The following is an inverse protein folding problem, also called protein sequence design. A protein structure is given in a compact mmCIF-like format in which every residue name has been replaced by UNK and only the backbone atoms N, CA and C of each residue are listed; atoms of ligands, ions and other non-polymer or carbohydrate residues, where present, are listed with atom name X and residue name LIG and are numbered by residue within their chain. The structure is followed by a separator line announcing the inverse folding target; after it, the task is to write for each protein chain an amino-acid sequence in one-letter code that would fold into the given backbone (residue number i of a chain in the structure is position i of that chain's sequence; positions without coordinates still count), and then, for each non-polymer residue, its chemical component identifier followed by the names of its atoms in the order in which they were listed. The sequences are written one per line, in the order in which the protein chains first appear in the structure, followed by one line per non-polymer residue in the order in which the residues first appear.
data_IF_046212468877
#
_entry.id   IF_046212468877
#
_cell.length_a   1.000
_cell.length_b   1.000
_cell.length_c   1.000
_cell.angle_alpha   90.00
_cell.angle_beta   90.00
_cell.angle_gamma   90.00
#
_symmetry.space_group_name_H-M   'P 1'
#
loop_
_entity.id
_entity.type
_entity.pdbx_description
1 polymer ?
#
# COMPACT_ATOMS: atom_id res chain seq x y z
N UNK A 1 -18.60 -12.89 -33.52
CA UNK A 1 -17.35 -13.72 -33.41
C UNK A 1 -16.15 -13.18 -34.40
N UNK A 2 -16.61 -11.60 -35.26
CA UNK A 2 -15.76 -11.08 -36.54
C UNK A 2 -14.85 -10.49 -35.70
N UNK A 3 -14.60 -10.13 -34.78
CA UNK A 3 -13.63 -8.73 -34.20
C UNK A 3 -12.07 -9.56 -33.72
N UNK A 4 -12.44 -10.76 -33.60
CA UNK A 4 -10.73 -11.72 -33.22
C UNK A 4 -9.98 -11.80 -33.85
N UNK A 5 -10.53 -11.94 -35.05
CA UNK A 5 -9.37 -12.13 -36.37
C UNK A 5 -8.30 -10.77 -37.03
N UNK A 6 -9.21 -9.87 -37.09
CA UNK A 6 -8.85 -8.38 -37.26
C UNK A 6 -7.84 -7.45 -36.01
N UNK A 7 -8.06 -8.46 -35.02
CA UNK A 7 -7.00 -7.51 -33.76
C UNK A 7 -5.83 -8.64 -33.96
N UNK A 8 -5.49 -9.80 -34.31
CA UNK A 8 -4.86 -11.14 -34.85
C UNK A 8 -3.70 -10.06 -35.66
N UNK A 9 -4.17 -10.17 -36.91
CA UNK A 9 -3.12 -9.59 -38.10
C UNK A 9 -2.73 -7.97 -37.58
N UNK A 10 -3.55 -7.19 -37.07
CA UNK A 10 -2.75 -5.85 -36.64
C UNK A 10 -2.12 -5.64 -35.92
N UNK A 11 -1.74 -6.87 -34.96
CA UNK A 11 -0.70 -7.18 -33.82
C UNK A 11 0.55 -7.79 -34.51
N UNK A 12 0.50 -8.65 -35.75
CA UNK A 12 1.54 -9.51 -36.24
C UNK A 12 2.15 -8.58 -37.26
N UNK A 13 1.14 -7.22 -37.36
CA UNK A 13 1.70 -6.55 -38.73
C UNK A 13 2.54 -5.08 -37.64
N UNK A 14 2.71 -5.29 -36.59
CA UNK A 14 3.35 -3.85 -35.72
C UNK A 14 1.97 -2.75 -35.64
N UNK A 15 0.71 -3.23 -36.24
CA UNK A 15 -0.27 -2.06 -35.90
C UNK A 15 -1.52 -2.21 -34.43
N UNK A 16 -0.69 -1.28 -33.64
CA UNK A 16 -1.13 -1.44 -32.09
C UNK A 16 -2.12 -0.07 -31.99
N UNK A 17 -2.45 1.02 -32.88
CA UNK A 17 -3.48 2.09 -32.67
C UNK A 17 -4.93 1.35 -32.26
N UNK A 18 -5.35 0.53 -32.47
CA UNK A 18 -6.52 -0.51 -32.15
C UNK A 18 -6.66 -1.63 -31.17
N UNK A 19 -6.04 -1.57 -30.11
CA UNK A 19 -5.78 -2.25 -29.21
C UNK A 19 -6.84 -1.76 -28.31
N UNK A 20 -8.11 -2.60 -28.01
CA UNK A 20 -9.01 -2.53 -27.33
C UNK A 20 -8.36 -2.02 -25.43
N UNK A 21 -8.63 -0.91 -24.97
CA UNK A 21 -7.87 -0.71 -23.69
C UNK A 21 -8.56 -1.53 -22.14
N UNK A 22 -9.43 -2.49 -22.50
CA UNK A 22 -9.68 -3.39 -21.94
C UNK A 22 -8.57 -4.63 -21.84
N UNK A 23 -7.96 -4.81 -23.02
CA UNK A 23 -6.77 -5.72 -23.33
C UNK A 23 -5.53 -5.25 -22.61
N UNK A 24 -4.99 -3.81 -22.30
CA UNK A 24 -4.14 -3.28 -21.31
C UNK A 24 -4.08 -4.07 -19.90
N UNK A 25 -5.32 -4.05 -19.31
CA UNK A 25 -5.49 -5.16 -17.83
C UNK A 25 -5.63 -6.47 -18.11
N UNK A 26 -4.86 -7.37 -18.26
CA UNK A 26 -4.32 -8.57 -18.21
C UNK A 26 -4.41 -9.48 -16.86
N UNK A 27 -4.76 -8.30 -15.83
CA UNK A 27 -3.87 -9.01 -14.47
C UNK A 27 -5.37 -8.63 -13.76
N UNK A 28 -5.56 -9.55 -12.57
CA UNK A 28 -6.17 -9.38 -11.12
C UNK A 28 -5.33 -9.26 -10.10
N UNK A 29 -5.16 -8.13 -9.47
CA UNK A 29 -4.25 -7.52 -8.79
C UNK A 29 -4.72 -6.98 -7.57
N UNK A 30 -4.73 -7.54 -6.78
CA UNK A 30 -5.26 -7.67 -5.22
C UNK A 30 -4.36 -7.37 -4.05
N UNK A 31 -4.48 -5.70 -3.50
CA UNK A 31 -3.99 -5.11 -1.98
C UNK A 31 -4.67 -5.81 -1.28
N UNK A 32 -3.37 -6.46 -0.50
CA UNK A 32 -4.02 -7.37 1.07
C UNK A 32 -3.66 -5.95 2.21
N UNK A 33 -4.79 -5.62 2.47
CA UNK A 33 -4.52 -4.71 3.91
C UNK A 33 -5.13 -5.69 5.09
N UNK A 34 -3.92 -5.33 6.34
CA UNK A 34 -4.15 -6.22 7.31
C UNK A 34 -3.35 -5.86 8.68
N UNK A 35 -4.06 -5.88 9.88
CA UNK A 35 -2.40 -6.37 10.85
C UNK A 35 -1.64 -7.21 10.59
N UNK A 36 -0.21 -6.70 10.17
CA UNK A 36 0.80 -7.60 10.37
C UNK A 36 1.02 -9.31 11.20
N UNK A 37 0.59 -8.40 12.57
CA UNK A 37 0.73 -9.66 13.57
C UNK A 37 -0.15 -10.37 14.05
N UNK A 38 -1.97 -9.92 14.05
CA UNK A 38 -2.50 -9.95 14.19
C UNK A 38 -3.23 -11.30 13.19
N UNK A 39 -2.56 -10.94 11.83
CA UNK A 39 -2.94 -11.49 10.72
C UNK A 39 -2.51 -12.67 10.36
N UNK A 40 -0.96 -13.19 10.90
CA UNK A 40 0.15 -13.73 10.53
C UNK A 40 -0.41 -15.14 9.45
N UNK A 41 -1.46 -15.78 10.57
CA UNK A 41 -1.10 -17.06 10.41
C UNK A 41 -2.46 -17.13 9.35
N UNK A 42 -3.56 -16.11 8.95
CA UNK A 42 -4.17 -16.12 7.74
C UNK A 42 -4.05 -15.78 6.64
N UNK A 43 -3.02 -14.82 6.55
CA UNK A 43 -1.71 -14.43 5.52
C UNK A 43 -1.36 -15.52 5.09
N UNK A 44 -0.84 -16.31 5.76
CA UNK A 44 -0.06 -17.74 5.30
C UNK A 44 -0.88 -18.54 5.17
N UNK A 45 -2.14 -18.82 5.77
CA UNK A 45 -2.99 -19.96 4.93
C UNK A 45 -3.68 -19.55 3.28
N UNK A 46 -4.15 -18.02 3.60
CA UNK A 46 -4.21 -17.78 1.78
C UNK A 46 -3.13 -17.91 1.02
N UNK A 47 -1.66 -17.29 1.23
CA UNK A 47 -0.88 -17.92 0.64
C UNK A 47 -0.82 -19.12 0.27
N UNK A 48 -0.62 -20.30 0.76
CA UNK A 48 -0.34 -21.62 0.65
C UNK A 48 -1.16 -22.40 0.40
N UNK A 49 -2.38 -22.12 0.31
CA UNK A 49 -3.65 -22.79 0.16
C UNK A 49 -4.41 -22.21 -0.95
N UNK A 50 -4.71 -20.84 -0.80
CA UNK A 50 -6.07 -19.28 -1.70
C UNK A 50 -5.23 -19.76 -2.94
N UNK A 51 -4.26 -18.52 -2.75
CA UNK A 51 -3.94 -18.13 -3.74
C UNK A 51 -3.62 -18.76 -5.19
N UNK A 52 -2.77 -20.09 -4.80
CA UNK A 52 -2.40 -20.88 -5.64
C UNK A 52 -3.59 -21.56 -6.77
N UNK A 53 -4.51 -21.67 -6.39
CA UNK A 53 -6.31 -21.94 -6.70
C UNK A 53 -6.66 -21.11 -7.37
N UNK A 54 -6.71 -19.38 -6.67
CA UNK A 54 -6.99 -18.86 -7.44
C UNK A 54 -6.42 -18.30 -8.82
N UNK A 55 -5.05 -17.87 -8.61
CA UNK A 55 -4.06 -17.81 -9.72
C UNK A 55 -4.16 -19.12 -11.28
N UNK A 56 -4.45 -20.46 -10.87
CA UNK A 56 -5.08 -21.21 -11.61
C UNK A 56 -6.04 -21.44 -12.14
N UNK A 57 -7.25 -20.80 -11.53
CA UNK A 57 -8.54 -20.52 -11.98
C UNK A 57 -8.30 -19.09 -12.87
N UNK A 58 -7.98 -18.31 -12.66
CA UNK A 58 -7.67 -16.82 -13.42
C UNK A 58 -7.25 -16.99 -14.26
N UNK A 59 -6.28 -17.92 -14.55
CA UNK A 59 -5.17 -18.26 -15.69
C UNK A 59 -6.10 -19.27 -16.64
N UNK A 60 -7.24 -20.19 -16.12
CA UNK A 60 -7.60 -21.16 -17.37
C UNK A 60 -8.58 -20.68 -17.55
N UNK A 61 -9.46 -20.42 -16.65
CA UNK A 61 -11.22 -19.59 -16.92
C UNK A 61 -11.37 -18.10 -17.54
N UNK A 62 -10.19 -17.18 -17.40
CA UNK A 62 -10.53 -16.27 -17.97
C UNK A 62 -9.06 -15.65 -18.49
N UNK A 63 -8.17 -16.36 -18.82
CA UNK A 63 -6.75 -16.20 -19.28
C UNK A 63 -6.25 -14.84 -18.57
N UNK A 64 -6.25 -14.57 -17.25
CA UNK A 64 -5.76 -13.42 -16.71
C UNK A 64 -4.58 -14.11 -15.59
N UNK A 65 -3.71 -12.93 -15.13
CA UNK A 65 -2.73 -13.09 -14.08
C UNK A 65 -3.41 -12.89 -13.01
N UNK A 66 -3.21 -13.12 -11.69
CA UNK A 66 -3.43 -13.00 -10.64
C UNK A 66 -2.40 -12.94 -9.16
N UNK A 67 -2.50 -11.63 -9.21
CA UNK A 67 -1.44 -11.31 -7.73
C UNK A 67 -2.20 -10.60 -6.52
N UNK A 68 -1.40 -10.94 -5.63
CA UNK A 68 -1.39 -10.57 -4.45
C UNK A 68 -0.76 -9.49 -3.98
N UNK A 69 -0.98 -8.51 -3.61
CA UNK A 69 0.46 -7.55 -2.91
C UNK A 69 0.02 -7.81 -1.61
N UNK A 70 0.92 -8.10 -0.91
CA UNK A 70 0.87 -8.33 0.69
C UNK A 70 2.47 -7.52 0.79
N UNK A 71 2.03 -6.50 1.31
CA UNK A 71 3.18 -5.32 1.84
C UNK A 71 3.95 -5.92 3.21
N UNK A 72 3.72 -6.69 3.32
CA UNK A 72 4.29 -7.65 4.98
C UNK A 72 5.69 -8.64 4.47
N UNK A 73 5.12 -9.30 3.22
CA UNK A 73 5.74 -10.31 3.32
C UNK A 73 7.71 -9.62 2.98
N UNK A 74 8.34 -10.08 3.55
CA UNK A 74 10.01 -10.09 3.39
C UNK A 74 10.00 -8.46 3.97
N UNK A 75 9.34 -7.84 5.04
CA UNK A 75 9.34 -6.53 5.39
C UNK A 75 10.20 -7.01 6.94
N UNK A 76 10.62 -6.44 7.76
CA UNK A 76 11.03 -6.53 9.02
C UNK A 76 10.03 -5.90 10.12
N UNK A 77 10.04 -6.32 11.55
CA UNK A 77 8.94 -6.13 11.61
C UNK A 77 9.01 -4.62 12.72
N UNK A 78 10.46 -4.04 12.39
CA UNK A 78 10.43 -2.75 13.43
C UNK A 78 9.92 -1.25 12.06
N UNK A 79 9.96 -2.07 10.40
CA UNK A 79 9.46 -1.66 9.19
C UNK A 79 7.83 -1.21 9.12
N UNK A 80 7.12 -2.72 10.12
CA UNK A 80 5.58 -2.63 9.38
C UNK A 80 4.98 -1.22 9.75
N UNK A 81 5.46 -0.14 10.17
CA UNK A 81 4.77 0.84 10.78
C UNK A 81 5.69 2.20 10.49
N UNK A 82 6.52 1.94 9.65
CA UNK A 82 7.60 3.67 9.20
C UNK A 82 6.41 4.14 8.21
N UNK A 83 6.28 5.42 8.44
CA UNK A 83 5.71 6.30 7.52
C UNK A 83 6.38 6.14 5.98
N UNK A 84 7.62 5.64 5.71
CA UNK A 84 7.47 5.65 4.10
C UNK A 84 7.25 4.12 3.73
N UNK A 85 7.24 3.12 4.66
CA UNK A 85 6.13 1.59 4.01
C UNK A 85 4.98 1.91 4.00
N UNK A 86 4.20 3.29 4.63
CA UNK A 86 2.64 3.53 4.40
C UNK A 86 2.29 4.61 3.20
N UNK A 87 3.51 5.31 3.01
CA UNK A 87 3.33 6.29 1.63
C UNK A 87 3.66 5.33 0.61
N UNK A 88 4.36 3.87 0.83
CA UNK A 88 4.37 2.83 -0.87
C UNK A 88 3.51 1.68 -0.60
N UNK A 89 2.78 1.80 0.39
CA UNK A 89 1.37 1.40 0.71
C UNK A 89 0.37 1.60 0.02
N UNK A 90 0.19 3.04 0.17
CA UNK A 90 -0.95 3.87 -0.23
C UNK A 90 -0.82 4.05 -1.94
N UNK A 91 0.81 4.33 -2.25
CA UNK A 91 1.06 3.80 -3.92
C UNK A 91 0.77 2.74 -4.19
N UNK A 92 1.15 1.25 -3.87
CA UNK A 92 0.82 0.01 -4.08
C UNK A 92 -0.89 0.21 -4.34
N UNK A 93 -1.59 0.69 -3.43
CA UNK A 93 -3.05 0.42 -3.51
C UNK A 93 -3.36 1.04 -4.92
N UNK A 94 -3.14 2.39 -4.72
CA UNK A 94 -3.52 3.35 -6.10
C UNK A 94 -2.93 2.13 -7.60
N UNK A 95 -1.90 1.83 -7.88
CA UNK A 95 -1.61 0.54 -8.63
C UNK A 95 -2.19 -0.29 -8.75
N UNK A 96 -3.09 -1.00 -7.75
CA UNK A 96 -3.68 -2.01 -8.16
C UNK A 96 -5.34 -1.63 -7.79
N UNK A 97 -5.66 0.00 -7.67
CA UNK A 97 -7.38 0.67 -8.11
C UNK A 97 -7.20 0.89 -9.77
N UNK A 98 -6.15 0.51 -10.25
CA UNK A 98 -5.84 1.25 -11.69
C UNK A 98 -5.80 0.72 -12.57
N UNK A 99 -5.17 -0.59 -12.62
CA UNK A 99 -4.59 -1.75 -13.06
C UNK A 99 -5.26 -3.25 -13.00
N UNK A 100 -6.02 -3.36 -11.90
CA UNK A 100 -6.66 -4.74 -11.76
C UNK A 100 -8.04 -4.69 -12.63
N UNK A 101 -8.26 -6.27 -12.98
CA UNK A 101 -9.41 -6.10 -13.30
C UNK A 101 -10.08 -6.89 -12.31
N UNK A 102 -11.29 -6.22 -12.03
CA UNK A 102 -12.46 -6.39 -11.17
C UNK A 102 -11.80 -6.26 -9.54
N UNK A 103 -12.08 -7.12 -9.02
CA UNK A 103 -11.81 -7.31 -7.10
C UNK A 103 -10.02 -6.12 -7.32
N UNK A 104 -10.15 -5.20 -6.27
CA UNK A 104 -8.26 -4.76 -6.47
C UNK A 104 -8.11 -4.90 -4.90
N UNK A 105 -9.02 -5.04 -3.90
CA UNK A 105 -9.00 -5.10 -2.27
C UNK A 105 -9.35 -6.07 -1.62
N UNK A 106 -8.72 -6.47 -0.68
CA UNK A 106 -8.84 -7.06 0.63
C UNK A 106 -8.79 -6.95 1.48
N UNK A 107 -9.43 -6.63 2.97
CA UNK A 107 -8.54 -6.45 3.93
C UNK A 107 -9.13 -7.83 5.14
N UNK A 108 -8.29 -8.27 5.81
CA UNK A 108 -8.39 -9.03 7.10
C UNK A 108 -8.62 -8.11 8.28
N UNK A 109 -9.72 -7.80 9.11
CA UNK A 109 -9.88 -7.35 10.18
C UNK A 109 -9.90 -8.12 11.47
N UNK A 110 -8.72 -7.64 12.46
CA UNK A 110 -8.92 -8.51 13.57
C UNK A 110 -9.32 -7.49 14.80
N UNK A 111 -9.01 -8.01 15.91
CA UNK A 111 -9.50 -7.09 17.25
C UNK A 111 -8.52 -5.54 17.37
N UNK A 112 -7.64 -5.68 17.15
CA UNK A 112 -6.92 -4.15 16.94
C UNK A 112 -6.37 -3.73 15.73
N UNK A 113 -6.71 -2.28 16.36
CA UNK A 113 -6.91 -1.02 14.59
C UNK A 113 -5.03 -1.44 13.79
N UNK A 114 -3.85 -2.32 14.83
CA UNK A 114 -2.91 -1.63 14.42
C UNK A 114 -2.00 -0.21 14.88
N UNK A 115 -0.97 -0.49 15.05
CA UNK A 115 -0.16 1.43 15.75
C UNK A 115 -0.40 2.18 14.81
N UNK A 116 -0.78 3.24 14.80
CA UNK A 116 -1.02 4.44 14.24
C UNK A 116 0.38 4.99 13.48
N UNK A 117 0.56 5.79 11.87
CA UNK A 117 1.33 6.08 11.55
C UNK A 117 1.15 7.41 10.98
N UNK A 118 2.02 8.73 11.41
CA UNK A 118 1.96 9.95 10.78
C UNK A 118 1.93 9.74 8.79
N UNK A 119 1.85 10.40 8.16
CA UNK A 119 2.00 11.04 6.90
C UNK A 119 3.30 11.10 6.87
N UNK A 120 4.21 10.35 5.63
CA UNK A 120 5.51 11.02 5.20
C UNK A 120 5.38 12.39 4.93
N UNK A 121 4.53 12.30 3.79
CA UNK A 121 4.62 13.39 2.66
C UNK A 121 3.23 14.25 3.29
N UNK A 122 2.79 15.52 3.32
CA UNK A 122 1.98 16.13 3.31
C UNK A 122 1.80 17.41 2.67
N UNK A 123 0.88 17.33 1.70
CA UNK A 123 0.76 18.79 0.32
C UNK A 123 1.04 20.14 1.12
N UNK A 124 1.85 20.69 0.78
CA UNK A 124 2.08 22.07 1.46
C UNK A 124 0.64 22.76 1.34
N UNK A 125 -0.79 22.84 0.90
CA UNK A 125 -1.73 23.50 0.85
C UNK A 125 -2.31 22.85 1.94
N UNK A 126 -2.56 21.75 2.27
CA UNK A 126 -2.85 20.64 3.06
C UNK A 126 -2.71 20.97 4.86
N UNK A 127 -0.88 20.98 4.53
CA UNK A 127 -0.33 21.47 5.98
C UNK A 127 -0.79 22.56 6.74
N UNK A 128 -0.90 23.71 5.26
CA UNK A 128 -1.33 25.07 6.28
C UNK A 128 -2.46 25.21 6.70
N UNK A 129 -3.45 24.14 5.97
CA UNK A 129 -4.77 23.98 6.31
C UNK A 129 -4.83 23.57 7.79
N UNK A 130 -4.04 22.74 7.85
CA UNK A 130 -3.87 21.74 9.57
C UNK A 130 -3.78 22.88 10.04
N UNK A 131 -2.60 23.67 10.00
CA UNK A 131 -2.16 24.62 11.03
C UNK A 131 -3.28 25.57 11.16
N UNK A 132 -3.75 26.15 10.37
CA UNK A 132 -5.03 27.59 10.39
C UNK A 132 -5.93 26.89 11.47
N UNK A 133 -6.75 25.63 10.75
CA UNK A 133 -7.36 24.62 11.53
C UNK A 133 -7.33 24.82 12.96
N UNK A 134 -5.74 24.25 13.31
CA UNK A 134 -5.18 24.03 14.38
C UNK A 134 -5.49 25.54 16.03
N UNK A 135 -5.18 26.15 15.12
CA UNK A 135 -5.18 27.65 15.47
C UNK A 135 -6.47 27.79 15.86
N UNK A 136 -7.51 28.27 15.10
CA UNK A 136 -8.30 28.37 15.65
C UNK A 136 -8.79 27.75 16.29
N UNK A 137 -8.83 26.07 16.88
CA UNK A 137 -9.26 25.38 18.00
C UNK A 137 -8.27 25.43 18.81
N UNK A 138 -7.37 26.55 18.64
CA UNK A 138 -6.42 26.41 20.13
C UNK A 138 -5.64 25.28 20.47
N UNK A 139 -5.19 24.63 19.33
CA UNK A 139 -4.64 23.28 19.57
C UNK A 139 -2.93 23.93 19.43
N UNK A 140 -1.85 23.34 20.18
CA UNK A 140 -1.06 23.86 20.40
C UNK A 140 -0.24 22.77 18.82
N UNK A 141 0.69 24.11 17.94
CA UNK A 141 1.50 22.94 16.56
C UNK A 141 2.42 22.93 16.85
N UNK A 142 3.23 23.36 17.90
CA UNK A 142 4.86 23.32 17.60
C UNK A 142 5.78 22.41 17.50
N UNK A 143 4.85 21.14 17.66
CA UNK A 143 5.59 19.91 17.70
C UNK A 143 5.40 19.53 16.30
N UNK A 144 4.15 19.67 15.76
CA UNK A 144 3.83 19.77 14.37
C UNK A 144 4.74 20.72 13.32
N UNK A 145 5.05 21.65 13.42
CA UNK A 145 5.90 22.34 12.70
C UNK A 145 7.59 21.98 12.94
N UNK A 146 7.81 21.42 14.02
CA UNK A 146 8.94 21.21 14.21
C UNK A 146 9.39 19.57 13.63
N UNK A 147 8.36 18.64 13.38
CA UNK A 147 8.29 18.11 12.63
C UNK A 147 8.65 17.88 11.32
N UNK A 148 7.54 18.44 10.58
CA UNK A 148 7.65 18.68 9.26
C UNK A 148 8.17 19.67 8.60
N UNK A 149 9.48 19.41 7.67
CA UNK A 149 9.89 19.85 7.02
C UNK A 149 9.37 20.64 5.78
N UNK A 150 9.24 22.05 5.52
CA UNK A 150 9.23 22.28 3.96
C UNK A 150 10.17 22.07 3.34
N UNK A 151 9.72 21.44 2.20
CA UNK A 151 10.65 21.18 0.91
C UNK A 151 10.38 21.82 -0.15
N UNK A 152 11.23 22.91 -0.76
CA UNK A 152 10.77 23.78 -1.73
C UNK A 152 11.39 23.06 -3.31
N UNK A 153 12.10 22.26 -3.38
CA UNK A 153 12.59 21.69 -4.32
C UNK A 153 10.79 20.75 -4.58
N UNK A 154 10.08 20.61 -4.39
CA UNK A 154 8.69 19.95 -5.10
C UNK A 154 7.78 20.61 -5.60
N UNK A 155 7.24 21.04 -6.69
CA UNK A 155 6.54 21.51 -7.15
C UNK A 155 5.03 21.01 -7.18
N UNK A 156 4.18 21.37 -6.88
CA UNK A 156 3.96 21.76 -5.34
C UNK A 156 5.05 21.72 -4.45
N UNK A 157 5.41 22.60 -3.41
CA UNK A 157 5.67 22.04 -2.12
C UNK A 157 5.21 21.37 -1.68
N UNK A 158 6.03 20.39 -0.88
CA UNK A 158 5.78 19.40 0.31
C UNK A 158 6.54 19.61 2.16
N UNK A 159 5.65 18.96 2.56
CA UNK A 159 6.11 18.87 3.77
C UNK A 159 6.49 17.26 4.35
N UNK A 160 7.78 16.84 4.77
CA UNK A 160 8.41 15.65 4.80
C UNK A 160 8.15 15.48 6.38
N UNK A 161 8.16 14.61 6.70
CA UNK A 161 8.73 13.89 8.48
C UNK A 161 10.02 13.40 8.18
N UNK A 162 10.75 13.76 8.80
CA UNK A 162 12.33 13.03 9.00
C UNK A 162 12.36 11.48 8.99
N UNK A 163 13.36 10.64 8.13
CA UNK A 163 13.17 9.33 9.36
C UNK A 163 14.22 9.25 10.20
N UNK A 164 13.98 8.62 11.31
CA UNK A 164 14.47 7.77 12.81
C UNK A 164 15.86 8.32 13.20
N UNK A 165 16.25 9.75 12.52
CA UNK A 165 17.63 9.98 13.50
C UNK A 165 17.20 11.64 14.32
N UNK A 166 16.25 12.55 14.58
CA UNK A 166 15.72 12.62 15.52
C UNK A 166 14.27 12.64 16.10
N UNK A 167 14.19 12.34 17.38
CA UNK A 167 13.50 12.41 18.49
C UNK A 167 11.31 11.65 18.01
N UNK A 168 11.10 11.31 17.45
CA UNK A 168 9.81 10.89 17.58
C UNK A 168 9.39 9.80 18.74
N UNK A 169 8.92 10.37 19.80
CA UNK A 169 8.54 9.62 20.75
C UNK A 169 7.80 8.29 20.51
N UNK A 170 7.80 7.98 19.08
CA UNK A 170 7.00 6.78 18.91
C UNK A 170 8.29 5.14 18.77
N UNK A 171 9.64 5.67 19.13
CA UNK A 171 10.49 3.96 19.03
C UNK A 171 10.66 3.20 20.07
N UNK A 172 9.86 3.60 21.38
CA UNK A 172 10.28 2.77 22.41
C UNK A 172 8.93 2.31 22.89
N UNK A 173 8.80 1.00 22.50
CA UNK A 173 8.12 0.30 22.67
C UNK A 173 9.44 -1.27 22.89
N UNK A 174 10.34 -1.20 24.15
CA UNK A 174 10.91 -2.20 24.19
C UNK A 174 9.62 -3.56 24.33
N UNK A 175 9.55 -4.56 23.68
CA UNK A 175 9.02 -5.82 23.60
C UNK A 175 9.77 -6.04 25.08
N UNK A 176 9.53 -6.83 25.92
CA UNK A 176 10.35 -7.31 26.62
C UNK A 176 10.01 -8.70 26.16
N UNK A 177 11.10 -9.65 25.59
CA UNK A 177 10.71 -10.97 25.18
C UNK A 177 11.03 -11.43 26.80
N UNK A 178 10.09 -12.02 27.45
CA UNK A 178 10.19 -13.35 28.99
C UNK A 178 10.49 -14.40 28.18
N UNK A 179 11.50 -14.67 28.02
CA UNK A 179 12.72 -15.49 28.04
C UNK A 179 11.38 -16.24 29.42
N UNK A 180 10.87 -17.23 29.14
CA UNK A 180 10.21 -18.61 30.37
C UNK A 180 11.15 -19.39 29.84
N UNK A 181 12.07 -19.95 29.94
CA UNK A 181 12.80 -21.03 29.87
C UNK A 181 12.09 -22.57 29.66
N UNK A 182 13.14 -23.35 29.49
CA UNK A 182 12.88 -24.65 29.45
C UNK A 182 11.96 -25.24 31.00
N UNK A 183 11.08 -25.92 30.77
CA UNK A 183 11.15 -27.55 30.56
C UNK A 183 9.81 -27.63 30.52
#
# INVERSE_FOLDING_TARGET
MEGSGMLERAVLHGDLTHIPAELERSRVQIFLCADPVESERERRALRNRVYPKLREYCRQVHGLEFQVVDTYDGIQYEEYYSPRVQKIRKQLLGGCLDQSVGPCFVALIGEEYGQFSLPWEIDGEEFEKILVAAHENRINTKALEKWYLRDENGVPPVYHLPEKDEGLPYSSTTVTTARTGNL
#
